data_IF_120788835645
#
_entry.id   IF_120788835645
#
_cell.length_a   1.000
_cell.length_b   1.000
_cell.length_c   1.000
_cell.angle_alpha   90.00
_cell.angle_beta   90.00
_cell.angle_gamma   90.00
#
_symmetry.space_group_name_H-M   'P 1'
#
loop_
_entity.id
_entity.type
_entity.pdbx_description
1 polymer ?
#
# COMPACT_ATOMS: atom_id res chain seq x y z
N UNK A 1 19.93 -11.95 -21.60
CA UNK A 1 20.86 -9.92 -21.00
C UNK A 1 19.70 -8.74 -20.74
N UNK A 2 18.91 -9.22 -21.64
CA UNK A 2 17.22 -8.19 -21.47
C UNK A 2 17.06 -8.04 -19.82
N UNK A 3 17.05 -9.34 -19.04
CA UNK A 3 16.56 -9.55 -18.21
C UNK A 3 17.60 -8.89 -16.86
N UNK A 4 18.74 -8.69 -17.17
CA UNK A 4 19.46 -8.55 -16.35
C UNK A 4 19.88 -7.07 -16.52
N UNK A 5 19.62 -6.04 -17.30
CA UNK A 5 19.00 -4.53 -17.52
C UNK A 5 18.18 -4.02 -16.80
N UNK A 6 16.99 -5.02 -17.24
CA UNK A 6 15.45 -4.85 -16.44
C UNK A 6 15.44 -4.62 -15.33
N UNK A 7 16.21 -5.85 -14.11
CA UNK A 7 16.46 -5.61 -13.04
C UNK A 7 17.02 -4.77 -12.33
N UNK A 8 18.69 -4.45 -13.52
CA UNK A 8 19.37 -3.05 -12.56
C UNK A 8 18.71 -1.64 -13.15
N UNK A 9 18.01 -1.94 -13.58
CA UNK A 9 16.63 -0.34 -14.09
C UNK A 9 15.96 -0.39 -12.77
N UNK A 10 15.44 -1.43 -12.46
CA UNK A 10 14.06 -1.53 -11.57
C UNK A 10 14.37 -1.17 -9.94
N UNK A 11 16.54 -1.59 -9.82
CA UNK A 11 16.46 -1.20 -8.38
C UNK A 11 17.67 0.15 -8.31
N UNK A 12 18.13 0.06 -9.18
CA UNK A 12 18.90 1.32 -9.12
C UNK A 12 18.53 3.15 -9.43
N UNK A 13 17.01 3.22 -9.79
CA UNK A 13 16.14 4.36 -10.33
C UNK A 13 15.45 4.90 -9.71
N UNK A 14 15.02 4.25 -8.60
CA UNK A 14 13.78 4.65 -7.66
C UNK A 14 14.04 4.82 -6.43
N UNK A 15 13.66 5.66 -5.70
CA UNK A 15 13.45 5.81 -4.62
C UNK A 15 12.22 5.55 -3.29
N UNK A 16 12.18 4.89 -2.80
CA UNK A 16 11.33 4.15 -2.03
C UNK A 16 11.12 4.81 -0.34
N UNK A 17 9.73 5.25 -0.40
CA UNK A 17 9.55 5.96 0.59
C UNK A 17 9.06 4.54 1.86
N UNK A 18 9.54 5.20 2.74
CA UNK A 18 9.50 4.17 4.07
C UNK A 18 8.82 4.81 5.24
N UNK A 19 8.31 4.30 6.25
CA UNK A 19 7.66 4.83 7.38
C UNK A 19 9.25 4.45 8.26
N UNK A 20 8.99 5.74 9.48
CA UNK A 20 9.98 5.66 10.34
C UNK A 20 10.24 4.08 10.97
N UNK A 21 9.12 3.65 11.51
CA UNK A 21 8.67 2.58 12.14
C UNK A 21 9.30 1.05 11.76
N UNK A 22 9.78 1.15 10.46
CA UNK A 22 10.55 -0.15 9.66
C UNK A 22 11.85 0.32 10.08
N UNK A 23 12.78 1.08 10.77
CA UNK A 23 13.84 1.31 10.70
C UNK A 23 14.15 0.88 12.27
N UNK A 24 13.53 0.67 13.13
CA UNK A 24 13.88 0.32 14.55
C UNK A 24 15.06 -0.95 14.37
N UNK A 25 14.98 -1.72 13.59
CA UNK A 25 15.76 -2.84 13.70
C UNK A 25 17.05 -2.29 12.45
N UNK A 26 18.53 -2.54 13.35
CA UNK A 26 19.68 -1.98 12.15
C UNK A 26 19.59 -2.94 11.05
N UNK A 27 19.29 -4.54 10.94
CA UNK A 27 19.21 -5.15 9.70
C UNK A 27 18.70 -4.57 8.57
N UNK A 28 17.36 -4.35 9.17
CA UNK A 28 16.09 -3.89 8.87
C UNK A 28 16.12 -2.58 7.64
N UNK A 29 17.05 -1.55 8.75
CA UNK A 29 17.22 -0.46 8.32
C UNK A 29 18.29 -0.25 7.14
N UNK A 30 19.54 -1.24 7.27
CA UNK A 30 20.68 -1.37 6.41
C UNK A 30 20.00 -1.67 4.83
N UNK A 31 18.79 -2.68 4.81
CA UNK A 31 17.95 -3.22 3.98
C UNK A 31 17.47 -2.07 3.15
N UNK A 32 16.63 -1.31 3.59
CA UNK A 32 16.33 -0.40 3.02
C UNK A 32 16.94 0.70 2.50
N UNK A 33 18.02 1.02 3.52
CA UNK A 33 19.33 1.96 2.62
C UNK A 33 20.06 1.44 1.21
N UNK A 34 19.86 -0.01 1.38
CA UNK A 34 20.35 -0.81 -0.03
C UNK A 34 19.63 -0.10 -1.21
N UNK A 35 18.28 -0.32 -0.68
CA UNK A 35 16.97 0.06 -1.60
C UNK A 35 17.06 1.80 -1.53
N UNK A 36 17.82 2.80 -1.64
CA UNK A 36 17.75 3.28 -1.70
C UNK A 36 16.35 4.37 -0.99
N UNK A 37 15.92 4.07 -0.25
CA UNK A 37 15.37 4.22 0.67
C UNK A 37 14.83 5.37 1.47
N UNK A 38 14.51 6.46 1.51
CA UNK A 38 13.66 7.83 2.65
C UNK A 38 12.96 7.66 3.22
N UNK A 39 13.02 7.95 4.75
CA UNK A 39 12.15 7.84 5.49
C UNK A 39 11.27 9.02 5.76
N UNK A 40 9.68 8.49 5.82
CA UNK A 40 8.41 9.35 5.94
C UNK A 40 8.81 9.57 7.44
N UNK A 41 9.32 10.68 8.56
CA UNK A 41 8.56 10.87 9.58
C UNK A 41 7.48 10.62 9.92
N UNK A 42 7.18 9.96 11.25
CA UNK A 42 5.56 10.13 11.43
C UNK A 42 5.30 10.85 12.66
N UNK A 43 5.96 10.74 14.06
CA UNK A 43 6.36 11.19 15.30
C UNK A 43 7.50 12.65 15.13
N UNK A 44 7.28 13.11 16.09
CA UNK A 44 7.71 14.25 16.56
C UNK A 44 7.61 14.73 17.52
N UNK A 45 8.68 15.75 18.67
CA UNK A 45 8.27 16.24 19.92
C UNK A 45 7.49 17.30 19.80
N UNK A 46 7.33 18.40 18.27
CA UNK A 46 6.20 18.76 18.22
C UNK A 46 5.74 19.07 16.52
N UNK A 47 4.50 19.40 16.99
CA UNK A 47 4.03 20.21 15.50
C UNK A 47 4.84 20.39 14.72
N UNK A 48 5.17 21.88 15.44
CA UNK A 48 6.23 22.47 14.17
C UNK A 48 7.75 21.32 13.75
N UNK A 49 8.44 20.71 14.59
CA UNK A 49 9.30 20.00 14.20
C UNK A 49 9.02 18.54 13.26
N UNK A 50 7.51 18.25 13.08
CA UNK A 50 7.14 17.29 12.34
C UNK A 50 6.74 17.96 11.41
N UNK A 51 5.86 19.12 11.10
CA UNK A 51 5.86 20.34 10.00
C UNK A 51 6.83 20.83 9.42
N UNK A 52 8.11 20.40 10.39
CA UNK A 52 9.13 21.08 9.25
C UNK A 52 10.60 19.71 8.70
N UNK A 53 10.31 18.27 9.36
CA UNK A 53 10.80 16.94 8.75
C UNK A 53 9.75 16.76 7.35
N UNK A 54 8.14 17.17 7.54
CA UNK A 54 7.87 16.62 6.20
C UNK A 54 7.58 17.84 4.97
N UNK A 55 8.22 19.12 5.43
CA UNK A 55 8.67 19.74 4.43
C UNK A 55 9.83 19.80 3.87
N UNK A 56 10.94 18.78 4.33
CA UNK A 56 11.76 18.38 4.23
C UNK A 56 12.17 17.39 3.02
N UNK A 57 10.75 16.60 3.22
CA UNK A 57 10.20 15.51 2.42
C UNK A 57 9.92 15.65 1.49
N UNK A 58 8.70 16.48 1.45
CA UNK A 58 8.55 17.35 -0.04
C UNK A 58 9.57 17.77 -0.62
N UNK A 59 10.24 18.33 -0.40
CA UNK A 59 11.57 19.23 -0.81
C UNK A 59 12.25 18.05 -1.52
N UNK A 60 12.88 17.03 -0.73
CA UNK A 60 13.18 16.09 -1.62
C UNK A 60 12.99 15.17 -2.86
N UNK A 61 11.69 14.74 -2.69
CA UNK A 61 10.30 14.55 -3.64
C UNK A 61 10.21 15.00 -4.68
N UNK A 62 10.00 16.30 -4.55
CA UNK A 62 10.25 17.00 -5.72
C UNK A 62 11.58 16.96 -6.23
N UNK A 63 12.58 17.49 -5.97
CA UNK A 63 13.74 17.73 -6.12
C UNK A 63 14.44 16.30 -7.61
N UNK A 64 14.05 15.25 -6.58
CA UNK A 64 14.35 14.22 -6.73
C UNK A 64 13.89 13.79 -8.20
N UNK A 65 12.43 14.18 -8.49
CA UNK A 65 11.57 14.10 -9.64
C UNK A 65 11.72 14.88 -10.57
N UNK A 66 11.96 15.96 -10.46
CA UNK A 66 11.78 17.43 -11.43
C UNK A 66 13.35 17.83 -11.74
N UNK A 67 14.61 17.91 -10.86
CA UNK A 67 15.58 17.79 -11.33
C UNK A 67 16.92 16.79 -11.32
N UNK A 68 16.33 16.05 -10.46
CA UNK A 68 17.55 14.64 -11.00
C UNK A 68 16.65 13.64 -11.87
N UNK A 69 15.47 13.91 -12.66
CA UNK A 69 14.46 13.14 -12.97
C UNK A 69 14.22 11.16 -12.72
N UNK A 70 14.43 11.38 -11.43
CA UNK A 70 14.86 10.05 -10.48
C UNK A 70 13.35 9.97 -10.24
N UNK A 71 13.02 8.51 -9.99
CA UNK A 71 11.06 7.99 -10.07
C UNK A 71 11.42 7.85 -8.39
N UNK A 72 10.09 7.89 -7.63
CA UNK A 72 9.86 7.33 -6.30
C UNK A 72 8.41 6.75 -6.62
N UNK A 73 8.85 5.86 -5.48
CA UNK A 73 7.78 4.98 -5.16
C UNK A 73 7.21 5.51 -3.67
N UNK A 74 5.75 5.36 -3.85
CA UNK A 74 5.21 5.96 -2.39
C UNK A 74 3.82 5.10 -2.49
N UNK A 75 3.45 4.39 -1.13
CA UNK A 75 2.37 4.29 -0.90
C UNK A 75 1.10 5.15 -0.64
N UNK A 76 0.02 4.84 -1.13
CA UNK A 76 -1.26 5.32 -1.43
C UNK A 76 -1.70 6.37 0.10
N UNK A 77 -1.45 5.37 0.77
CA UNK A 77 -1.67 5.67 2.43
C UNK A 77 -0.79 5.30 3.42
N UNK A 78 -0.76 5.64 4.82
CA UNK A 78 -0.08 4.97 6.01
C UNK A 78 -0.89 3.77 5.98
N UNK A 79 -0.06 2.69 6.33
CA UNK A 79 -0.34 1.55 6.67
C UNK A 79 -0.43 0.47 5.49
N UNK A 80 -1.03 -0.24 6.00
CA UNK A 80 -1.44 -1.91 4.90
C UNK A 80 -2.82 -1.95 4.43
N UNK A 81 -3.25 -1.96 3.48
CA UNK A 81 -4.77 -2.57 3.25
C UNK A 81 -5.10 -3.53 3.63
N UNK A 82 -5.67 -3.98 4.76
CA UNK A 82 -6.62 -5.03 5.33
C UNK A 82 -7.56 -5.36 5.06
N UNK A 83 -8.29 -4.57 4.85
CA UNK A 83 -9.72 -4.92 4.09
C UNK A 83 -9.99 -4.78 2.61
N UNK A 84 -8.55 -4.65 1.92
CA UNK A 84 -8.93 -5.54 0.44
C UNK A 84 -9.31 -3.91 -0.45
N UNK A 85 -9.56 -2.89 -0.05
CA UNK A 85 -10.39 -1.57 -0.19
C UNK A 85 -8.39 -0.73 -0.74
N UNK A 86 -8.00 -0.38 -1.22
CA UNK A 86 -7.00 0.48 -1.79
C UNK A 86 -7.20 1.65 -1.81
N UNK A 87 -7.79 2.78 -0.76
CA UNK A 87 -8.27 3.94 -0.62
C UNK A 87 -6.96 4.94 -0.93
N UNK A 88 -6.93 5.99 -1.55
CA UNK A 88 -5.95 7.33 -1.69
C UNK A 88 -6.31 7.83 -0.65
N UNK A 89 -5.13 8.03 0.53
CA UNK A 89 -5.08 9.34 1.65
C UNK A 89 -5.23 10.66 1.11
N UNK A 90 -5.86 11.70 1.50
CA UNK A 90 -5.15 12.67 0.41
C UNK A 90 -4.47 13.42 0.87
N UNK A 91 -3.58 12.82 2.62
CA UNK A 91 -3.39 13.48 3.30
C UNK A 91 -1.56 13.18 3.14
N UNK A 92 -1.34 11.99 1.94
CA UNK A 92 0.05 11.77 1.60
C UNK A 92 0.47 12.89 0.38
N UNK A 93 -0.97 13.45 -0.80
CA UNK A 93 -0.87 14.31 -1.87
C UNK A 93 -0.64 15.95 -1.13
N UNK A 94 -1.04 15.90 -0.09
CA UNK A 94 -1.08 17.32 0.79
C UNK A 94 0.56 16.90 1.55
N UNK A 95 0.99 16.10 1.71
CA UNK A 95 2.60 16.27 2.16
C UNK A 95 3.21 16.55 0.72
N UNK A 96 3.12 15.59 -0.07
CA UNK A 96 4.15 15.48 -1.11
C UNK A 96 3.96 17.03 -1.78
N UNK A 97 2.84 17.52 -1.76
CA UNK A 97 2.64 18.94 -2.57
C UNK A 97 3.29 20.64 -1.68
N UNK A 98 3.40 19.74 0.09
CA UNK A 98 3.97 21.07 0.52
C UNK A 98 4.47 22.19 0.38
N UNK A 99 5.97 21.61 -0.25
CA UNK A 99 6.55 23.06 -0.24
C UNK A 99 6.34 23.60 -1.33
N UNK A 100 5.41 22.91 -2.55
CA UNK A 100 5.74 24.12 -3.71
C UNK A 100 4.02 24.63 -4.10
N UNK A 101 3.05 24.08 -2.95
CA UNK A 101 1.71 24.33 -2.52
C UNK A 101 1.17 26.32 -2.49
N UNK A 102 2.28 27.38 -2.65
CA UNK A 102 2.05 28.35 -2.62
C UNK A 102 2.51 28.95 -4.14
N UNK A 103 3.32 28.12 -4.69
CA UNK A 103 4.01 28.23 -6.14
C UNK A 103 2.81 27.53 -7.31
N UNK A 104 2.56 26.22 -7.19
CA UNK A 104 1.75 26.11 -7.66
C UNK A 104 0.15 25.24 -7.39
N UNK A 105 -0.33 25.33 -8.20
CA UNK A 105 -2.03 24.67 -8.33
C UNK A 105 -1.59 22.42 -8.04
N UNK A 106 -2.65 22.57 -7.16
CA UNK A 106 -2.93 20.91 -6.70
C UNK A 106 -2.76 20.42 -8.30
N UNK A 107 -3.64 20.47 -9.57
CA UNK A 107 -3.47 20.07 -10.77
C UNK A 107 -2.05 20.45 -11.43
N UNK A 108 -1.46 21.09 -11.50
CA UNK A 108 -0.35 21.58 -12.32
C UNK A 108 0.93 21.35 -11.24
N UNK A 109 1.30 20.89 -10.29
CA UNK A 109 2.33 20.21 -9.64
C UNK A 109 1.80 18.57 -10.03
N UNK A 110 0.78 18.05 -9.46
CA UNK A 110 0.45 16.54 -9.70
C UNK A 110 1.17 16.35 -11.22
N UNK A 111 -0.01 17.18 -12.45
CA UNK A 111 0.56 16.97 -13.68
C UNK A 111 2.37 16.92 -13.96
N UNK A 112 3.23 17.72 -13.30
CA UNK A 112 4.34 18.37 -13.40
C UNK A 112 5.18 16.81 -12.90
N UNK A 113 4.41 15.83 -11.80
CA UNK A 113 5.34 15.14 -11.20
C UNK A 113 4.81 14.28 -11.90
N UNK A 114 3.92 13.72 -12.43
CA UNK A 114 3.44 12.53 -13.91
C UNK A 114 3.19 11.26 -12.61
N UNK A 115 2.52 11.86 -12.30
CA UNK A 115 1.68 10.39 -11.25
C UNK A 115 1.25 8.91 -12.26
N UNK A 116 2.03 7.96 -11.71
CA UNK A 116 1.55 6.89 -12.34
C UNK A 116 1.01 5.60 -11.37
N UNK A 117 -0.19 5.27 -11.30
CA UNK A 117 -0.85 4.37 -10.81
C UNK A 117 0.13 3.19 -10.75
N UNK A 118 -0.06 2.31 -9.55
CA UNK A 118 0.18 0.97 -9.86
C UNK A 118 -0.42 0.18 -9.04
N UNK A 119 -0.98 -0.90 -9.33
CA UNK A 119 -1.66 -2.13 -8.79
C UNK A 119 -1.30 -3.06 -8.33
N UNK A 120 -1.10 -4.10 -7.39
CA UNK A 120 -0.37 -5.15 -7.03
C UNK A 120 -1.37 -6.16 -6.20
N UNK A 121 -1.57 -7.31 -6.97
CA UNK A 121 -2.75 -8.44 -6.36
C UNK A 121 -2.26 -9.64 -6.36
N UNK A 122 -2.19 -10.37 -5.20
CA UNK A 122 -1.72 -11.49 -4.63
C UNK A 122 -2.78 -12.66 -4.91
N UNK A 123 -3.10 -13.77 -5.83
CA UNK A 123 -4.07 -15.13 -5.60
C UNK A 123 -4.36 -15.36 -4.07
N UNK A 124 -3.02 -15.46 -3.25
CA UNK A 124 -3.03 -15.72 -1.96
C UNK A 124 -1.70 -14.61 -1.23
N UNK A 125 -3.05 -13.93 0.02
CA UNK A 125 -1.96 -13.21 0.84
C UNK A 125 -1.73 -14.29 1.94
N UNK A 126 0.23 -14.34 2.21
CA UNK A 126 0.32 -14.54 3.35
C UNK A 126 -0.16 -14.35 5.09
N UNK A 127 -0.42 -13.11 5.01
CA UNK A 127 -0.89 -12.08 5.84
C UNK A 127 -2.46 -11.91 6.26
N UNK A 128 -2.92 -12.87 5.41
CA UNK A 128 -4.57 -12.62 5.15
C UNK A 128 -5.27 -12.91 6.57
N UNK A 129 -5.02 -14.28 6.90
CA UNK A 129 -5.23 -14.13 8.61
C UNK A 129 -5.46 -13.50 9.78
N UNK A 130 -3.78 -12.66 9.80
CA UNK A 130 -3.73 -11.94 10.62
C UNK A 130 -4.04 -10.55 10.76
N UNK A 131 -4.49 -10.16 9.32
CA UNK A 131 -5.25 -8.85 8.87
C UNK A 131 -6.66 -8.87 9.63
N UNK A 132 -7.22 -10.33 9.43
CA UNK A 132 -8.66 -10.49 9.51
C UNK A 132 -8.60 -10.30 10.88
N UNK A 133 -8.06 -11.30 12.15
CA UNK A 133 -7.82 -11.07 13.45
C UNK A 133 -7.50 -9.73 13.78
N UNK A 134 -6.59 -8.89 13.23
CA UNK A 134 -6.46 -7.75 13.82
C UNK A 134 -7.41 -6.87 13.38
N UNK A 135 -8.61 -7.11 12.48
CA UNK A 135 -9.29 -5.94 12.42
C UNK A 135 -10.31 -6.35 13.13
N UNK A 136 -10.55 -7.32 13.21
CA UNK A 136 -11.79 -7.88 14.23
C UNK A 136 -11.84 -7.47 15.60
N UNK A 137 -10.37 -7.85 16.42
CA UNK A 137 -9.85 -7.02 17.42
C UNK A 137 -10.43 -5.82 17.92
N UNK A 138 -10.28 -5.06 16.32
CA UNK A 138 -10.06 -3.33 16.70
C UNK A 138 -11.64 -3.35 16.55
N UNK A 139 -12.04 -3.77 15.95
CA UNK A 139 -13.89 -4.04 16.26
C UNK A 139 -14.16 -4.44 17.34
N UNK A 140 -14.33 -5.25 17.91
CA UNK A 140 -14.23 -6.18 19.24
C UNK A 140 -14.28 -4.83 20.11
N UNK A 141 -12.68 -4.57 20.13
CA UNK A 141 -12.36 -3.91 21.41
C UNK A 141 -11.87 -2.37 21.70
N UNK A 142 -12.31 -1.49 19.82
CA UNK A 142 -12.09 -0.28 19.67
C UNK A 142 -10.36 -0.42 19.53
N UNK A 143 -9.35 -0.77 19.77
CA UNK A 143 -8.15 -0.75 19.49
C UNK A 143 -7.41 -2.34 19.74
N UNK A 144 -6.59 -2.62 18.56
CA UNK A 144 -5.67 -3.59 18.46
C UNK A 144 -3.93 -3.42 18.96
N UNK A 145 -3.48 -4.20 19.69
CA UNK A 145 -2.56 -4.27 20.48
C UNK A 145 -1.66 -5.10 19.96
N UNK A 146 -0.62 -4.25 18.81
CA UNK A 146 0.39 -5.06 18.49
C UNK A 146 1.75 -6.06 19.05
N UNK A 147 1.85 -7.10 18.81
CA UNK A 147 3.05 -7.70 19.88
C UNK A 147 4.18 -7.23 19.32
N UNK A 148 5.40 -7.65 20.01
CA UNK A 148 6.35 -7.22 19.72
C UNK A 148 7.39 -7.67 18.69
N UNK A 149 7.79 -7.73 17.34
CA UNK A 149 8.18 -7.79 16.41
C UNK A 149 6.98 -7.71 15.69
N UNK A 150 5.75 -8.00 15.96
CA UNK A 150 4.59 -8.35 14.95
C UNK A 150 4.80 -7.77 13.22
N UNK A 151 5.50 -6.73 12.99
CA UNK A 151 5.70 -5.60 11.69
C UNK A 151 6.40 -6.34 10.84
N UNK A 152 7.69 -6.65 11.38
CA UNK A 152 8.67 -7.79 10.92
C UNK A 152 8.74 -9.00 10.57
N UNK A 153 7.75 -9.79 11.56
CA UNK A 153 6.91 -11.52 11.70
C UNK A 153 6.24 -11.16 10.02
N UNK A 154 5.43 -9.96 9.94
CA UNK A 154 4.69 -9.90 8.71
C UNK A 154 5.36 -9.65 7.17
N UNK A 155 6.26 -8.80 7.73
CA UNK A 155 7.21 -8.20 6.49
C UNK A 155 7.76 -10.05 6.13
N UNK A 156 8.48 -10.76 6.89
CA UNK A 156 9.42 -11.80 6.84
C UNK A 156 8.36 -12.80 5.92
N UNK A 157 6.97 -13.23 6.62
CA UNK A 157 6.08 -13.82 6.41
C UNK A 157 5.15 -13.50 4.54
N UNK A 158 5.39 -12.08 4.27
CA UNK A 158 5.04 -11.62 3.25
C UNK A 158 6.01 -12.09 1.98
N UNK A 159 6.98 -11.76 2.53
CA UNK A 159 7.87 -12.61 1.88
C UNK A 159 8.60 -13.48 1.02
N UNK A 160 8.62 -14.62 2.58
CA UNK A 160 8.53 -16.19 2.02
C UNK A 160 7.41 -16.94 1.95
N UNK A 161 6.44 -16.33 2.34
CA UNK A 161 4.87 -16.66 2.02
C UNK A 161 4.42 -17.22 0.93
N UNK A 162 3.72 -18.10 0.23
CA UNK A 162 3.48 -18.76 -0.78
C UNK A 162 2.03 -17.52 -1.34
N UNK A 163 2.24 -17.00 -2.62
CA UNK A 163 1.28 -16.25 -3.06
C UNK A 163 0.28 -16.52 -3.85
N UNK A 164 0.74 -17.97 -4.78
CA UNK A 164 0.40 -18.61 -5.65
C UNK A 164 1.14 -17.17 -7.24
N UNK A 165 -0.43 -16.83 -7.74
CA UNK A 165 0.02 -15.78 -9.12
C UNK A 165 0.06 -14.43 -8.19
N UNK A 166 0.84 -13.85 -8.79
CA UNK A 166 1.27 -12.42 -8.45
C UNK A 166 1.22 -11.21 -9.75
N UNK A 167 0.42 -10.35 -9.23
CA UNK A 167 -0.12 -9.52 -10.71
C UNK A 167 0.55 -8.40 -10.23
N UNK A 168 1.49 -7.08 -11.40
CA UNK A 168 1.72 -5.74 -10.94
C UNK A 168 1.36 -4.91 -12.37
N UNK A 169 0.42 -4.54 -12.14
CA UNK A 169 -0.13 -3.50 -13.38
C UNK A 169 0.44 -2.35 -13.01
N UNK A 170 0.94 -2.06 -13.96
CA UNK A 170 1.46 -0.34 -13.97
C UNK A 170 0.79 0.67 -14.94
N UNK A 171 0.31 1.61 -14.77
CA UNK A 171 -0.84 2.48 -15.16
C UNK A 171 0.17 3.27 -16.05
N UNK A 172 -1.22 4.26 -16.77
CA UNK A 172 -0.36 5.47 -17.54
C UNK A 172 0.11 6.57 -16.58
N UNK A 173 0.58 7.48 -17.27
CA UNK A 173 0.12 9.22 -16.77
C UNK A 173 -0.97 9.83 -16.52
N UNK A 174 -1.28 9.64 -15.18
CA UNK A 174 -2.60 10.46 -15.02
C UNK A 174 -2.03 11.96 -15.45
N UNK A 175 -3.47 12.49 -15.86
CA UNK A 175 -3.79 13.93 -15.93
C UNK A 175 -4.81 14.49 -14.94
N UNK A 176 -4.58 15.49 -14.20
CA UNK A 176 -5.25 16.27 -13.01
C UNK A 176 -5.99 17.55 -13.43
N UNK A 177 -7.62 17.85 -13.69
CA UNK A 177 -8.08 19.28 -13.87
C UNK A 177 -8.35 19.92 -12.63
N UNK A 178 -8.83 19.38 -11.78
CA UNK A 178 -9.01 19.19 -9.84
C UNK A 178 -8.09 20.12 -9.31
N UNK A 179 -8.52 21.25 -8.52
CA UNK A 179 -7.27 21.70 -7.66
C UNK A 179 -8.15 21.02 -6.33
N UNK A 180 -8.50 20.04 -5.84
CA UNK A 180 -9.03 19.48 -4.68
C UNK A 180 -8.44 18.37 -4.14
N UNK A 181 -7.93 18.30 -3.51
CA UNK A 181 -6.99 16.56 -2.74
C UNK A 181 -7.83 15.18 -2.85
N UNK A 182 -9.05 15.95 -2.46
CA UNK A 182 -9.91 14.99 -2.23
C UNK A 182 -10.58 13.63 -3.67
N UNK A 183 -10.18 15.02 -4.47
CA UNK A 183 -10.83 14.57 -5.88
C UNK A 183 -9.61 14.15 -6.78
N UNK A 184 -8.62 14.61 -6.34
CA UNK A 184 -7.55 13.83 -7.04
C UNK A 184 -7.15 12.08 -6.17
N UNK A 185 -7.15 12.05 -4.94
CA UNK A 185 -6.95 10.91 -4.42
C UNK A 185 -8.15 10.10 -4.81
N UNK A 186 -9.48 10.41 -5.08
CA UNK A 186 -10.26 9.81 -5.73
C UNK A 186 -10.11 9.09 -7.16
N UNK A 187 -8.97 9.71 -7.82
CA UNK A 187 -8.85 9.91 -9.46
C UNK A 187 -8.02 8.29 -8.79
N UNK A 188 -6.64 8.54 -8.25
CA UNK A 188 -5.61 7.54 -8.12
C UNK A 188 -6.46 6.15 -7.97
N UNK A 189 -7.38 6.62 -6.61
CA UNK A 189 -8.00 5.24 -5.89
C UNK A 189 -8.59 4.41 -7.37
N UNK A 190 -9.69 5.38 -8.10
CA UNK A 190 -10.32 4.46 -9.38
C UNK A 190 -9.54 4.01 -10.42
N UNK A 191 -8.61 4.48 -10.72
CA UNK A 191 -7.25 3.80 -11.12
C UNK A 191 -6.91 2.93 -10.90
N UNK A 192 -6.40 3.12 -9.67
CA UNK A 192 -5.88 1.83 -9.10
C UNK A 192 -6.61 0.48 -9.07
N UNK A 193 -8.09 0.63 -8.75
CA UNK A 193 -9.37 -0.21 -8.89
C UNK A 193 -9.30 -0.78 -10.14
N UNK A 194 -9.44 -0.14 -10.97
CA UNK A 194 -9.70 -0.70 -12.19
C UNK A 194 -8.69 -1.46 -12.86
N UNK A 195 -7.33 -1.19 -12.69
CA UNK A 195 -6.24 -1.96 -12.68
C UNK A 195 -5.99 -3.15 -11.64
N UNK A 196 -6.88 -3.21 -11.37
CA UNK A 196 -6.59 -4.49 -10.04
C UNK A 196 -6.73 -5.43 -10.85
N UNK A 197 -5.84 -6.47 -10.56
CA UNK A 197 -6.23 -7.99 -11.09
C UNK A 197 -6.62 -9.06 -10.10
N UNK A 198 -8.37 -9.04 -10.80
CA UNK A 198 -8.77 -10.59 -9.51
C UNK A 198 -8.48 -11.83 -9.97
N UNK A 199 -7.77 -12.06 -9.10
CA UNK A 199 -7.52 -13.83 -9.18
C UNK A 199 -8.94 -14.70 -8.74
N UNK A 200 -8.99 -16.00 -9.35
CA UNK A 200 -10.13 -17.36 -8.55
C UNK A 200 -10.49 -16.55 -7.25
N UNK A 201 -9.63 -16.78 -6.34
CA UNK A 201 -9.82 -16.50 -4.73
C UNK A 201 -10.74 -15.31 -4.76
N UNK A 202 -10.62 -14.13 -5.24
CA UNK A 202 -11.11 -13.05 -4.97
C UNK A 202 -12.81 -13.22 -5.54
N UNK A 203 -12.84 -14.07 -6.45
CA UNK A 203 -14.56 -14.75 -7.20
C UNK A 203 -14.88 -15.85 -5.84
N UNK A 204 -13.92 -16.66 -5.75
CA UNK A 204 -15.00 -17.77 -4.68
C UNK A 204 -15.11 -16.81 -3.43
N UNK A 205 -14.40 -15.56 -2.96
CA UNK A 205 -14.67 -15.59 -1.61
C UNK A 205 -15.98 -14.41 -1.73
N UNK A 206 -16.39 -13.94 -3.07
CA UNK A 206 -17.66 -13.21 -3.12
C UNK A 206 -18.54 -14.32 -3.38
N UNK A 207 -18.46 -15.54 -3.92
CA UNK A 207 -19.61 -16.49 -4.18
C UNK A 207 -19.68 -17.19 -3.01
N UNK A 208 -18.91 -17.16 -1.85
CA UNK A 208 -19.34 -17.57 -0.49
C UNK A 208 -20.22 -16.95 0.29
N UNK A 209 -19.26 -15.23 0.45
CA UNK A 209 -20.18 -14.31 0.94
C UNK A 209 -21.66 -14.07 0.35
N UNK A 210 -21.62 -14.73 -0.76
CA UNK A 210 -22.98 -14.37 -1.45
C UNK A 210 -24.14 -15.99 -1.25
N UNK A 211 -23.59 -16.79 -1.09
CA UNK A 211 -24.20 -17.84 -0.52
C UNK A 211 -24.26 -19.10 -2.02
N UNK A 212 -23.32 -18.66 -2.82
CA UNK A 212 -23.61 -18.96 -4.29
C UNK A 212 -22.81 -20.24 -4.32
N UNK A 213 -21.65 -20.32 -3.15
CA UNK A 213 -20.52 -21.69 -2.97
C UNK A 213 -20.58 -21.56 -1.24
N UNK A 214 -20.02 -23.06 -1.33
CA UNK A 214 -19.91 -23.53 0.67
C UNK A 214 -18.89 -23.02 0.94
N UNK A 215 -18.70 -22.84 1.44
CA UNK A 215 -16.79 -22.73 2.25
C UNK A 215 -16.31 -24.25 2.36
N UNK A 216 -17.05 -25.59 2.70
CA UNK A 216 -16.22 -26.61 2.68
C UNK A 216 -16.16 -26.79 0.78
N UNK A 217 -16.48 -26.47 0.56
CA UNK A 217 -16.17 -26.69 -1.25
C UNK A 217 -14.99 -25.92 -2.01
N UNK A 218 -14.51 -25.28 -1.13
CA UNK A 218 -12.92 -24.31 -1.42
C UNK A 218 -12.04 -24.46 0.06
N UNK A 219 -11.47 -25.52 -1.04
CA UNK A 219 -9.78 -26.09 -0.25
C UNK A 219 -9.28 -25.08 0.56
N UNK A 220 -8.66 -23.85 -0.27
CA UNK A 220 -8.22 -23.09 0.08
C UNK A 220 -8.41 -22.44 1.51
N UNK A 221 -10.08 -22.11 1.15
CA UNK A 221 -10.97 -21.43 2.48
C UNK A 221 -10.70 -22.04 3.41
N UNK A 222 -11.54 -23.44 2.98
CA UNK A 222 -12.11 -24.70 3.93
C UNK A 222 -11.05 -24.78 5.22
N UNK A 223 -9.69 -24.96 4.57
CA UNK A 223 -8.36 -24.91 5.41
C UNK A 223 -7.57 -24.03 6.21
N UNK A 224 -7.84 -22.65 5.17
CA UNK A 224 -7.27 -21.26 6.03
C UNK A 224 -8.35 -21.07 7.51
N UNK A 225 -9.36 -21.27 6.60
CA UNK A 225 -10.53 -20.85 8.01
C UNK A 225 -10.91 -21.86 9.16
N UNK A 226 -10.59 -23.08 9.23
CA UNK A 226 -10.88 -24.12 9.98
C UNK A 226 -10.40 -23.59 11.59
N UNK A 227 -11.34 -23.85 12.18
CA UNK A 227 -11.35 -23.31 13.60
C UNK A 227 -11.66 -21.75 14.09
N UNK A 228 -11.29 -21.15 13.43
CA UNK A 228 -11.55 -19.23 13.44
C UNK A 228 -13.34 -19.28 13.91
N UNK A 229 -13.43 -18.11 14.15
CA UNK A 229 -14.40 -17.53 14.52
C UNK A 229 -15.24 -16.86 13.45
N UNK A 230 -16.57 -17.07 13.53
CA UNK A 230 -17.16 -16.86 11.82
C UNK A 230 -17.30 -15.78 11.22
N UNK A 231 -16.99 -14.60 12.43
CA UNK A 231 -16.65 -13.26 12.48
C UNK A 231 -15.37 -12.78 11.99
N UNK A 232 -14.22 -14.01 11.84
CA UNK A 232 -12.86 -13.57 11.73
C UNK A 232 -13.23 -14.08 10.00
N UNK A 233 -14.00 -15.36 9.68
CA UNK A 233 -14.32 -15.77 8.67
C UNK A 233 -14.34 -15.11 7.75
N UNK A 234 -15.97 -13.69 8.10
CA UNK A 234 -16.57 -13.34 7.04
C UNK A 234 -15.27 -12.08 6.99
N UNK A 235 -14.73 -11.81 7.79
CA UNK A 235 -13.51 -10.21 7.58
C UNK A 235 -12.59 -10.89 6.68
N UNK A 236 -11.96 -11.94 6.96
CA UNK A 236 -11.17 -12.81 5.74
C UNK A 236 -11.80 -12.60 4.38
N UNK A 237 -13.09 -13.30 3.77
CA UNK A 237 -13.48 -13.56 3.22
C UNK A 237 -13.66 -11.92 2.39
N UNK A 238 -14.45 -10.90 3.62
CA UNK A 238 -14.47 -9.91 2.75
C UNK A 238 -12.91 -9.01 2.47
N UNK A 239 -12.24 -9.50 2.78
CA UNK A 239 -11.06 -8.85 2.22
C UNK A 239 -10.22 -9.37 0.58
N UNK A 240 -10.62 -10.56 0.54
CA UNK A 240 -10.59 -10.76 -1.38
C UNK A 240 -11.69 -10.49 -1.51
N UNK A 241 -12.87 -10.58 -1.26
CA UNK A 241 -14.26 -10.32 -2.35
C UNK A 241 -14.15 -8.38 -2.21
N UNK A 242 -14.01 -7.48 -1.45
CA UNK A 242 -13.59 -6.49 -1.95
C UNK A 242 -12.68 -6.03 -3.02
N UNK A 243 -12.13 -6.69 -3.26
CA UNK A 243 -10.81 -6.27 -4.66
C UNK A 243 -11.72 -6.78 -6.07
N UNK A 244 -12.73 -7.84 -5.75
CA UNK A 244 -13.27 -8.18 -6.67
C UNK A 244 -14.60 -7.58 -7.16
N UNK A 245 -14.38 -6.22 -6.71
CA UNK A 245 -16.02 -5.35 -7.10
C UNK A 245 -15.44 -4.45 -7.67
#
# INVERSE_FOLDING_TARGET
VLFRRQRQMCIRDRNIAVGSNLMNQKWAADLMRLNKSFIIPRTGSSKREIYQSLNLVSEFIFNKVKVENESIWIAQREGRAKDGKDITDPAILKMIHLTKRKELSISDFFNQMKVIPVSISYEFDPNDLNKAKEIYETEVNGFYEKKENEDLESISRGISGFKGSVVLNIGNVMNFESDSYEIVAEQITNEISNQFHNHPTNKDALSILNEDLELEDNEYFSERLKGEPDEVKSVLLNQYANSAN
#
